data_IF_675449943896
#
_entry.id   IF_675449943896
#
_cell.length_a   1.000
_cell.length_b   1.000
_cell.length_c   1.000
_cell.angle_alpha   90.00
_cell.angle_beta   90.00
_cell.angle_gamma   90.00
#
_symmetry.space_group_name_H-M   'P 1'
#
loop_
_entity.id
_entity.type
_entity.pdbx_description
1 polymer ?
#
# COMPACT_ATOMS: atom_id res chain seq x y z
N UNK A 1 -42.10 7.32 47.66
CA UNK A 1 -42.52 7.04 46.24
C UNK A 1 -42.87 5.27 46.62
N UNK A 2 -44.15 5.16 46.11
CA UNK A 2 -44.68 3.98 46.16
C UNK A 2 -44.34 3.03 45.30
N UNK A 3 -43.79 1.48 45.34
CA UNK A 3 -42.92 0.87 44.47
C UNK A 3 -43.46 0.29 43.94
N UNK A 4 -43.59 0.02 42.55
CA UNK A 4 -44.13 -0.39 41.43
C UNK A 4 -44.85 -1.40 41.07
N UNK A 5 -45.74 -2.13 40.53
CA UNK A 5 -46.25 -3.44 40.78
C UNK A 5 -45.32 -4.68 40.43
N UNK A 6 -45.67 -5.58 40.57
CA UNK A 6 -44.01 -6.28 39.77
C UNK A 6 -44.40 -6.80 38.08
N UNK A 7 -45.87 -6.59 37.77
CA UNK A 7 -45.65 -6.48 36.03
C UNK A 7 -45.10 -5.48 35.56
N UNK A 8 -45.76 -3.99 36.39
CA UNK A 8 -44.55 -2.54 35.96
C UNK A 8 -43.31 -2.79 36.00
N UNK A 9 -43.08 -3.81 36.85
CA UNK A 9 -41.15 -4.03 36.57
C UNK A 9 -40.63 -4.49 36.01
N UNK A 10 -41.73 -6.00 36.02
CA UNK A 10 -41.05 -6.68 34.47
C UNK A 10 -41.25 -5.79 33.01
N UNK A 11 -42.15 -5.32 32.63
CA UNK A 11 -42.40 -4.43 31.57
C UNK A 11 -40.86 -3.50 31.42
N UNK A 12 -41.03 -2.75 32.58
CA UNK A 12 -39.79 -2.17 32.34
C UNK A 12 -38.24 -2.75 32.40
N UNK A 13 -38.00 -4.08 32.96
CA UNK A 13 -36.97 -4.89 32.63
C UNK A 13 -37.34 -5.09 31.05
N UNK A 14 -38.63 -5.21 30.55
CA UNK A 14 -38.58 -5.92 28.83
C UNK A 14 -37.80 -4.53 28.09
N UNK A 15 -38.47 -3.49 28.40
CA UNK A 15 -38.15 -2.18 27.51
C UNK A 15 -36.92 -2.24 27.92
N UNK A 16 -36.09 -1.72 28.69
CA UNK A 16 -34.55 -1.88 28.86
C UNK A 16 -33.78 -2.84 28.01
N UNK A 17 -34.07 -3.94 27.90
CA UNK A 17 -33.41 -5.10 27.51
C UNK A 17 -33.96 -5.11 25.66
N UNK A 18 -35.01 -4.59 24.79
CA UNK A 18 -35.04 -4.06 24.13
C UNK A 18 -34.49 -3.19 23.26
N UNK A 19 -33.97 -2.14 24.37
CA UNK A 19 -33.34 -0.71 24.14
C UNK A 19 -31.62 -1.08 23.52
N UNK A 20 -31.33 -2.13 25.11
CA UNK A 20 -30.06 -2.79 25.13
C UNK A 20 -29.42 -3.45 23.84
N UNK A 21 -30.31 -4.20 23.50
CA UNK A 21 -30.64 -4.92 22.15
C UNK A 21 -30.19 -3.95 21.00
N UNK A 22 -31.14 -3.42 20.56
CA UNK A 22 -31.21 -2.08 19.57
C UNK A 22 -29.55 -1.30 19.49
N UNK A 23 -28.98 -0.55 20.94
CA UNK A 23 -27.51 -0.31 21.74
C UNK A 23 -27.10 -1.30 20.25
N UNK A 24 -27.14 -2.39 20.97
CA UNK A 24 -25.91 -3.39 20.47
C UNK A 24 -25.64 -3.64 19.01
N UNK A 25 -27.38 -3.39 18.40
CA UNK A 25 -27.06 -3.84 16.73
C UNK A 25 -26.19 -2.53 16.22
N UNK A 26 -27.09 -1.10 16.96
CA UNK A 26 -26.20 -0.24 16.38
C UNK A 26 -24.58 -0.20 16.28
N UNK A 27 -23.96 -0.54 17.36
CA UNK A 27 -22.45 -0.73 17.67
C UNK A 27 -21.86 -1.63 16.80
N UNK A 28 -22.64 -2.98 16.50
CA UNK A 28 -22.23 -4.13 15.61
C UNK A 28 -21.88 -3.35 14.64
N UNK A 29 -23.13 -2.72 13.77
CA UNK A 29 -23.13 -2.27 12.29
C UNK A 29 -22.43 -1.01 12.46
N UNK A 30 -22.05 -0.36 13.34
CA UNK A 30 -20.78 0.16 13.34
C UNK A 30 -19.44 -0.31 13.07
N UNK A 31 -19.09 -1.34 14.21
CA UNK A 31 -17.70 -2.40 14.07
C UNK A 31 -17.50 -2.41 12.79
N UNK A 32 -19.02 -3.67 11.93
CA UNK A 32 -18.64 -3.56 10.77
C UNK A 32 -18.47 -2.68 9.41
N UNK A 33 -18.84 -1.82 9.72
CA UNK A 33 -18.30 -0.40 9.27
C UNK A 33 -16.63 -0.26 8.99
N UNK A 34 -16.19 0.13 10.25
CA UNK A 34 -15.25 0.48 10.89
C UNK A 34 -13.80 -0.36 10.18
N UNK A 35 -14.14 -1.37 10.46
CA UNK A 35 -13.40 -3.23 9.86
C UNK A 35 -13.28 -2.75 8.19
N UNK A 36 -14.28 -3.02 7.82
CA UNK A 36 -14.40 -2.39 6.09
C UNK A 36 -13.20 -1.25 5.89
N UNK A 37 -13.33 -0.01 6.53
CA UNK A 37 -12.76 1.17 6.33
C UNK A 37 -11.05 0.77 6.71
N UNK A 38 -11.26 -0.01 7.64
CA UNK A 38 -9.58 -0.10 7.91
C UNK A 38 -8.62 -0.85 7.00
N UNK A 39 -9.72 -2.04 6.38
CA UNK A 39 -8.81 -2.51 5.41
C UNK A 39 -8.97 -1.90 4.31
N UNK A 40 -9.30 -1.08 4.06
CA UNK A 40 -9.38 -0.43 2.57
C UNK A 40 -8.24 1.17 2.56
N UNK A 41 -8.22 1.45 3.87
CA UNK A 41 -7.03 2.38 4.70
C UNK A 41 -5.95 1.75 4.28
N UNK A 42 -5.92 0.17 4.79
CA UNK A 42 -4.37 -0.23 4.97
C UNK A 42 -4.09 -0.98 2.93
N UNK A 43 -5.17 -1.14 2.55
CA UNK A 43 -4.59 -1.55 1.02
C UNK A 43 -4.09 -0.48 0.29
N UNK A 44 -4.96 1.25 0.59
CA UNK A 44 -4.56 2.09 0.23
C UNK A 44 -2.99 2.64 0.32
N UNK A 45 -2.76 2.23 1.58
CA UNK A 45 -1.11 2.30 2.28
C UNK A 45 -0.55 1.75 1.45
N UNK A 46 -0.42 0.25 1.43
CA UNK A 46 0.11 -0.43 0.93
C UNK A 46 0.65 -0.07 -0.54
N UNK A 47 -0.77 -0.04 -1.05
CA UNK A 47 -0.52 0.49 -2.85
C UNK A 47 0.16 2.15 -2.55
N UNK A 48 0.19 3.08 -2.12
CA UNK A 48 0.61 4.18 -1.68
C UNK A 48 2.38 4.12 -1.72
N UNK A 49 2.47 3.20 -0.36
CA UNK A 49 3.97 2.18 0.04
C UNK A 49 4.90 2.17 -1.24
N UNK A 50 3.85 1.02 -2.15
CA UNK A 50 4.67 0.34 -3.22
C UNK A 50 5.01 1.46 -4.59
N UNK A 51 3.96 2.44 -4.93
CA UNK A 51 3.85 3.77 -5.69
C UNK A 51 5.25 4.57 -5.49
N UNK A 52 5.35 5.36 -4.27
CA UNK A 52 6.46 6.05 -3.69
C UNK A 52 7.87 5.49 -3.92
N UNK A 53 8.06 3.93 -4.82
CA UNK A 53 9.17 3.55 -4.15
C UNK A 53 9.81 3.04 -5.85
N UNK A 54 10.86 1.72 -5.36
CA UNK A 54 11.07 1.24 -7.14
C UNK A 54 12.11 0.12 -6.88
N UNK A 55 11.44 -0.70 -7.85
CA UNK A 55 12.30 -2.08 -7.80
C UNK A 55 13.12 -2.24 -9.17
N UNK A 56 14.20 -3.18 -9.03
CA UNK A 56 14.74 -3.85 -9.81
C UNK A 56 14.54 -4.97 -10.53
N UNK A 57 14.65 -5.27 -11.46
CA UNK A 57 14.49 -6.58 -12.57
C UNK A 57 15.63 -6.61 -12.63
N UNK A 58 16.42 -7.77 -12.47
CA UNK A 58 17.55 -8.20 -13.27
C UNK A 58 17.76 -9.09 -14.29
N UNK A 59 18.76 -8.77 -15.04
CA UNK A 59 19.26 -9.23 -16.21
C UNK A 59 19.06 -10.57 -16.42
N UNK A 60 18.77 -11.41 -17.30
CA UNK A 60 18.63 -12.74 -17.73
C UNK A 60 19.75 -13.11 -18.20
N UNK A 61 20.94 -12.16 -18.69
CA UNK A 61 21.89 -13.07 -19.55
C UNK A 61 22.90 -11.88 -19.14
N UNK A 62 24.20 -12.23 -18.29
CA UNK A 62 25.38 -11.32 -18.10
C UNK A 62 25.33 -10.08 -18.71
N UNK A 63 25.44 -9.71 -20.33
CA UNK A 63 25.73 -8.74 -21.25
C UNK A 63 24.40 -7.72 -21.28
N UNK A 64 23.32 -8.50 -20.24
CA UNK A 64 21.79 -7.53 -20.43
C UNK A 64 21.87 -6.69 -19.44
N UNK A 65 21.12 -5.27 -19.55
CA UNK A 65 20.76 -4.60 -18.67
C UNK A 65 19.87 -4.98 -17.02
N UNK A 66 19.76 -4.09 -15.79
CA UNK A 66 19.07 -4.14 -15.13
C UNK A 66 17.95 -3.09 -15.88
N UNK A 67 16.87 -3.79 -15.41
CA UNK A 67 15.63 -2.69 -15.77
C UNK A 67 15.04 -2.33 -14.32
N UNK A 68 15.46 -0.92 -14.30
CA UNK A 68 14.86 0.12 -13.29
C UNK A 68 13.20 0.15 -13.72
N UNK A 69 12.28 0.01 -12.30
CA UNK A 69 10.68 0.49 -12.43
C UNK A 69 10.21 1.04 -11.19
N UNK A 70 9.66 1.40 -11.49
CA UNK A 70 8.27 2.37 -9.78
C UNK A 70 7.63 0.62 -9.64
N UNK A 71 7.68 0.83 -8.34
CA UNK A 71 7.30 0.08 -7.67
C UNK A 71 5.88 -0.40 -7.64
N UNK A 72 4.80 0.27 -8.44
CA UNK A 72 3.57 -0.05 -9.20
C UNK A 72 3.60 -0.59 -10.42
N UNK A 73 4.66 -1.07 -10.71
CA UNK A 73 4.43 -0.85 -12.40
C UNK A 73 4.41 -2.88 -12.80
N UNK A 74 3.23 -3.17 -13.55
CA UNK A 74 2.48 -4.65 -13.97
C UNK A 74 3.94 -5.40 -14.59
N UNK A 75 5.01 -4.45 -15.16
CA UNK A 75 5.95 -5.36 -16.08
C UNK A 75 7.25 -5.80 -14.87
N UNK A 76 7.38 -5.86 -13.89
CA UNK A 76 7.78 -6.64 -12.56
C UNK A 76 6.56 -6.79 -11.56
N UNK A 77 5.93 -7.70 -11.59
CA UNK A 77 4.97 -7.90 -11.03
C UNK A 77 5.62 -8.92 -9.61
N UNK A 78 6.45 -9.22 -9.45
CA UNK A 78 7.34 -10.19 -8.69
C UNK A 78 8.44 -9.33 -8.13
N UNK A 79 8.67 -8.09 -8.05
CA UNK A 79 10.21 -8.01 -7.42
C UNK A 79 10.81 -8.21 -6.34
N UNK A 80 11.75 -8.65 -6.08
CA UNK A 80 13.03 -8.75 -5.16
C UNK A 80 12.22 -8.30 -3.64
N UNK A 81 12.62 -7.10 -3.77
CA UNK A 81 12.43 -5.70 -3.40
C UNK A 81 11.92 -4.26 -3.56
N UNK A 82 12.37 -3.42 -3.13
CA UNK A 82 11.51 -1.89 -3.40
C UNK A 82 12.66 -1.28 -2.59
N UNK A 83 12.62 -0.01 -3.09
CA UNK A 83 14.05 0.63 -2.89
C UNK A 83 13.59 2.02 -3.07
N UNK A 84 13.92 3.19 -1.71
CA UNK A 84 13.72 4.69 -2.16
C UNK A 84 14.70 5.09 -3.01
N UNK A 85 14.70 6.06 -3.80
CA UNK A 85 14.89 6.78 -4.58
C UNK A 85 16.96 7.07 -4.18
N UNK A 86 17.22 7.27 -3.25
CA UNK A 86 18.44 7.20 -2.96
C UNK A 86 19.77 5.90 -2.82
N UNK A 87 18.83 4.83 -2.26
CA UNK A 87 18.85 3.90 -1.96
C UNK A 87 19.44 2.60 -3.27
N UNK A 88 18.23 3.44 -4.55
CA UNK A 88 18.42 2.59 -5.48
C UNK A 88 19.91 3.19 -6.39
N UNK A 89 19.79 4.27 -6.60
CA UNK A 89 21.04 5.11 -7.22
C UNK A 89 22.57 4.18 -6.46
N UNK A 90 22.46 4.07 -5.07
CA UNK A 90 23.51 4.24 -4.31
C UNK A 90 23.83 2.50 -5.49
N UNK A 91 22.91 1.68 -5.14
CA UNK A 91 22.85 -0.04 -5.79
C UNK A 91 23.34 -0.08 -7.22
N UNK A 92 22.57 0.87 -7.47
CA UNK A 92 23.11 0.79 -9.55
C UNK A 92 23.82 1.26 -10.12
N UNK A 93 24.73 1.93 -8.91
CA UNK A 93 26.34 2.65 -9.35
C UNK A 93 27.19 2.17 -9.82
N UNK A 94 27.67 2.58 -11.30
CA UNK A 94 28.66 1.48 -12.07
C UNK A 94 28.02 0.29 -12.45
N UNK A 95 26.50 -0.10 -12.36
CA UNK A 95 25.65 -1.53 -12.94
C UNK A 95 25.12 -1.13 -14.45
N UNK A 96 25.34 -1.52 -15.09
CA UNK A 96 24.58 -1.61 -16.60
C UNK A 96 23.25 -1.94 -16.26
N UNK A 97 22.21 -0.45 -16.54
CA UNK A 97 21.20 -0.25 -16.14
C UNK A 97 20.14 0.77 -16.66
N UNK A 98 19.23 0.39 -17.17
CA UNK A 98 18.00 0.85 -17.74
C UNK A 98 16.62 1.10 -17.19
N UNK A 99 16.14 2.31 -17.92
CA UNK A 99 14.62 2.30 -16.96
C UNK A 99 13.75 1.73 -17.75
N UNK A 100 12.93 1.51 -17.40
CA UNK A 100 11.33 0.55 -17.78
C UNK A 100 10.52 1.52 -18.74
N UNK A 101 10.72 1.20 -20.07
CA UNK A 101 10.26 2.35 -21.01
C UNK A 101 8.33 2.26 -20.75
N UNK A 102 8.05 1.19 -19.92
CA UNK A 102 6.43 1.50 -19.65
C UNK A 102 6.04 2.31 -18.71
N UNK A 103 6.90 2.56 -17.52
CA UNK A 103 6.51 3.33 -16.10
C UNK A 103 7.54 4.76 -16.35
N UNK A 104 8.06 4.88 -17.17
CA UNK A 104 9.12 5.91 -17.44
C UNK A 104 9.67 6.13 -15.51
N UNK A 105 10.71 5.14 -15.08
CA UNK A 105 11.02 5.90 -13.16
C UNK A 105 11.94 7.32 -13.22
N UNK A 106 12.48 7.45 -14.50
CA UNK A 106 13.45 8.78 -14.45
C UNK A 106 13.02 9.87 -14.01
N UNK A 107 11.53 10.48 -14.07
CA UNK A 107 11.07 11.58 -13.13
C UNK A 107 11.29 11.47 -12.09
N UNK A 108 11.30 10.30 -11.04
CA UNK A 108 10.94 10.17 -9.66
C UNK A 108 12.65 9.72 -9.32
N UNK A 109 13.65 9.82 -10.09
CA UNK A 109 14.85 9.26 -9.85
C UNK A 109 15.91 10.88 -10.35
N UNK A 110 15.17 11.76 -10.43
CA UNK A 110 15.90 13.20 -10.89
C UNK A 110 16.15 14.05 -9.68
N UNK A 111 18.00 14.23 -9.95
CA UNK A 111 18.25 15.00 -8.64
C UNK A 111 19.04 14.06 -7.65
N UNK A 112 19.16 12.50 -7.78
CA UNK A 112 19.73 11.29 -7.36
C UNK A 112 20.72 10.39 -8.44
N UNK A 113 20.00 10.49 -9.71
CA UNK A 113 20.55 9.44 -10.95
C UNK A 113 21.81 10.31 -11.82
N UNK A 114 22.53 10.08 -11.87
CA UNK A 114 23.93 10.42 -12.68
C UNK A 114 24.21 9.24 -14.04
N UNK A 115 22.79 9.09 -14.71
CA UNK A 115 23.59 8.40 -15.99
C UNK A 115 24.72 7.82 -16.55
N UNK A 116 25.67 6.85 -16.30
CA UNK A 116 26.42 6.30 -16.86
C UNK A 116 26.68 6.99 -18.27
N UNK A 117 27.60 7.43 -18.95
CA UNK A 117 27.56 7.83 -20.20
C UNK A 117 27.06 6.54 -21.61
N UNK A 118 26.17 6.30 -22.21
CA UNK A 118 26.36 5.17 -22.86
C UNK A 118 27.65 5.36 -23.79
N UNK A 119 28.28 4.15 -23.92
CA UNK A 119 29.58 3.85 -24.52
C UNK A 119 28.52 3.41 -26.17
N UNK A 120 27.83 4.28 -26.97
CA UNK A 120 27.34 4.22 -27.89
C UNK A 120 27.32 5.62 -29.05
N UNK A 121 28.34 6.60 -29.05
CA UNK A 121 28.18 7.25 -30.20
C UNK A 121 30.27 6.91 -30.06
N UNK A 122 30.60 6.32 -31.11
CA UNK A 122 32.05 6.44 -31.99
C UNK A 122 32.66 5.73 -31.94
N UNK A 123 32.59 4.97 -33.07
CA UNK A 123 33.09 4.47 -33.96
C UNK A 123 32.32 3.88 -35.66
#
# INVERSE_FOLDING_TARGET
>A
MPESSLPERIEKHRAVAAWLEYQLGQERATIERLEGEAVEQERRRKVAWKESRFTVQEPLHEESPYVIHRGGCTRNPSPLDYYEAPDLVMMMRGKNASPCPTCNPMPGLRGTWIPTPDFGEDA
#
